data_IF_081163685183
#
_entry.id   IF_081163685183
#
_cell.length_a   1.000
_cell.length_b   1.000
_cell.length_c   1.000
_cell.angle_alpha   90.00
_cell.angle_beta   90.00
_cell.angle_gamma   90.00
#
_symmetry.space_group_name_H-M   'P 1'
#
loop_
_entity.id
_entity.type
_entity.pdbx_description
1 polymer ?
#
# COMPACT_ATOMS: atom_id res chain seq x y z
N UNK A 1 10.97 -7.05 -6.52
CA UNK A 1 10.71 -6.82 -5.58
C UNK A 1 9.36 -7.91 -4.96
N UNK A 2 8.47 -7.53 -5.25
CA UNK A 2 6.98 -8.04 -4.84
C UNK A 2 6.92 -9.84 -5.79
N UNK A 3 7.35 -9.33 -7.26
CA UNK A 3 7.53 -10.64 -8.03
C UNK A 3 8.35 -11.95 -7.50
N UNK A 4 9.49 -11.22 -6.75
CA UNK A 4 10.00 -12.59 -6.21
C UNK A 4 9.53 -13.10 -4.94
N UNK A 5 8.04 -12.86 -4.93
CA UNK A 5 7.92 -13.23 -3.51
C UNK A 5 6.73 -14.07 -3.99
N UNK A 6 6.70 -14.11 -5.54
CA UNK A 6 5.57 -14.75 -5.78
C UNK A 6 4.08 -13.80 -6.22
N UNK A 7 4.36 -12.44 -5.93
CA UNK A 7 2.94 -11.44 -6.22
C UNK A 7 2.78 -10.84 -6.91
N UNK A 8 2.20 -10.16 -7.20
CA UNK A 8 1.72 -9.06 -8.20
C UNK A 8 1.58 -7.21 -7.22
N UNK A 9 1.62 -6.31 -7.76
CA UNK A 9 1.42 -5.24 -7.57
C UNK A 9 0.53 -4.76 -8.47
N UNK A 10 -0.74 -4.85 -9.18
CA UNK A 10 -1.50 -4.10 -9.36
C UNK A 10 -1.56 -2.55 -9.48
N UNK A 11 -1.88 -1.53 -10.62
CA UNK A 11 -2.72 -0.41 -9.61
C UNK A 11 -3.64 -0.58 -9.01
N UNK A 12 -4.24 0.54 -8.45
CA UNK A 12 -5.79 0.55 -7.46
C UNK A 12 -6.12 2.00 -8.22
N UNK A 13 -7.38 1.72 -8.54
CA UNK A 13 -8.07 2.93 -9.35
C UNK A 13 -9.34 2.89 -8.79
N UNK A 14 -10.01 3.71 -7.57
CA UNK A 14 -11.52 3.51 -7.16
C UNK A 14 -12.06 4.55 -8.14
N UNK A 15 -12.81 4.73 -9.20
CA UNK A 15 -14.24 5.43 -9.50
C UNK A 15 -15.09 6.18 -8.69
N UNK A 16 -15.12 7.12 -7.73
CA UNK A 16 -16.55 7.39 -6.97
C UNK A 16 -15.88 6.84 -5.23
N UNK A 17 -14.75 6.74 -5.22
CA UNK A 17 -13.92 6.87 -3.64
C UNK A 17 -12.61 7.02 -3.51
N UNK A 18 -11.92 8.40 -3.35
CA UNK A 18 -10.97 8.88 -3.25
C UNK A 18 -10.25 9.15 -2.24
N UNK A 19 -8.87 9.47 -2.75
CA UNK A 19 -7.84 9.15 -1.49
C UNK A 19 -7.25 7.81 -1.49
N UNK A 20 -7.99 6.81 -2.27
CA UNK A 20 -6.93 5.74 -1.54
C UNK A 20 -5.60 5.51 -2.41
N UNK A 21 -5.29 4.20 -1.92
CA UNK A 21 -3.31 4.23 -1.81
C UNK A 21 -3.95 3.87 -3.50
N UNK A 22 -2.50 4.22 -3.95
CA UNK A 22 -2.37 3.61 -5.59
C UNK A 22 -2.03 2.57 -6.30
N UNK A 23 -1.54 1.97 -5.21
CA UNK A 23 -0.87 0.43 -5.53
C UNK A 23 -1.51 -0.93 -4.51
N UNK A 24 -2.36 -1.80 -4.72
CA UNK A 24 -2.26 -3.53 -4.24
C UNK A 24 -1.15 -4.01 -4.50
N UNK A 25 -0.88 -4.85 -2.98
CA UNK A 25 -0.05 -5.38 -3.11
C UNK A 25 -0.29 -7.40 -3.12
N UNK A 26 -0.63 -8.03 -3.32
CA UNK A 26 -0.91 -9.33 -3.55
C UNK A 26 -0.48 -10.37 -3.63
N UNK A 27 0.19 -11.18 -2.17
CA UNK A 27 0.83 -12.03 -1.84
C UNK A 27 0.32 -13.54 -1.77
N UNK A 28 1.28 -14.49 -2.02
CA UNK A 28 0.61 -16.07 -1.88
C UNK A 28 -0.02 -16.33 -0.54
N UNK A 29 -0.63 -17.20 -0.43
CA UNK A 29 -1.45 -16.88 0.61
C UNK A 29 -2.69 -16.35 1.25
N UNK A 30 -3.15 -15.40 0.12
CA UNK A 30 -4.16 -14.34 0.45
C UNK A 30 -3.93 -13.31 0.97
N UNK A 31 -2.28 -13.13 0.88
CA UNK A 31 -1.82 -11.68 1.82
C UNK A 31 -2.00 -10.20 0.60
N UNK A 32 -2.94 -9.83 2.14
CA UNK A 32 -2.79 -8.00 0.81
C UNK A 32 -2.57 -7.16 1.72
N UNK A 33 -1.83 -6.07 0.95
CA UNK A 33 -1.51 -4.54 1.31
C UNK A 33 -1.92 -3.29 0.59
N UNK A 34 -1.72 -2.14 1.10
CA UNK A 34 -2.41 -0.94 0.29
C UNK A 34 -0.72 -0.04 0.44
N UNK A 35 -0.42 0.41 -0.62
CA UNK A 35 0.68 1.41 -0.56
C UNK A 35 0.52 2.31 -1.52
N UNK A 36 0.83 3.86 -0.83
CA UNK A 36 0.80 4.82 -1.35
C UNK A 36 1.96 5.13 -2.37
N UNK A 37 2.61 5.37 -3.27
CA UNK A 37 3.88 5.79 -3.55
C UNK A 37 3.72 7.47 -3.92
N UNK A 38 5.10 8.01 -2.82
CA UNK A 38 4.98 9.23 -2.55
C UNK A 38 6.71 9.87 -3.01
N UNK A 39 6.81 10.85 -3.57
CA UNK A 39 8.31 11.51 -3.97
C UNK A 39 8.84 11.71 -2.65
N UNK A 40 10.12 11.46 -2.21
CA UNK A 40 10.68 11.22 -1.04
C UNK A 40 10.86 13.41 -0.70
N UNK A 41 10.39 13.20 0.53
CA UNK A 41 9.73 14.35 1.69
C UNK A 41 8.22 14.48 1.40
N UNK A 42 7.51 13.96 0.64
CA UNK A 42 6.38 14.50 0.37
C UNK A 42 5.32 13.52 1.31
N UNK A 43 4.55 14.02 1.94
CA UNK A 43 3.29 13.87 2.67
C UNK A 43 2.39 13.55 2.29
N UNK A 44 1.47 12.75 2.34
CA UNK A 44 0.23 12.04 2.10
C UNK A 44 -1.10 13.39 2.16
N UNK A 45 -1.55 13.72 1.34
CA UNK A 45 -2.41 14.80 1.46
C UNK A 45 -3.68 14.25 2.15
N UNK A 46 -4.77 15.67 3.18
CA UNK A 46 -5.75 15.14 4.34
C UNK A 46 -6.67 13.84 3.54
N UNK A 47 -7.16 13.78 2.52
CA UNK A 47 -8.10 12.70 2.00
C UNK A 47 -7.07 11.36 1.97
N UNK A 48 -6.06 11.21 1.51
CA UNK A 48 -5.20 10.26 1.62
C UNK A 48 -5.11 9.38 3.29
N UNK A 49 -4.66 10.45 4.37
CA UNK A 49 -4.69 10.02 5.55
C UNK A 49 -6.41 9.70 5.87
N UNK A 50 -7.48 10.12 5.65
CA UNK A 50 -8.48 9.76 5.94
C UNK A 50 -8.68 8.45 5.78
N UNK A 51 -7.96 8.06 4.18
CA UNK A 51 -8.59 6.82 3.95
C UNK A 51 -7.65 5.94 4.25
N UNK A 52 -6.69 6.05 4.11
CA UNK A 52 -5.28 5.52 5.08
C UNK A 52 -6.10 4.86 6.36
N UNK A 53 -6.73 5.72 7.20
CA UNK A 53 -7.37 5.31 8.64
C UNK A 53 -8.22 4.24 8.39
N UNK A 54 -9.41 4.55 7.36
CA UNK A 54 -10.73 3.73 7.17
C UNK A 54 -10.21 2.62 7.06
N UNK A 55 -9.39 2.49 5.86
CA UNK A 55 -8.83 0.98 5.12
C UNK A 55 -8.09 0.34 7.23
N UNK A 56 -7.09 0.99 7.67
CA UNK A 56 -6.64 0.31 9.01
C UNK A 56 -7.83 0.18 10.07
N UNK A 57 -8.91 0.98 10.02
CA UNK A 57 -9.97 0.38 10.61
C UNK A 57 -10.46 -1.14 10.29
N UNK A 58 -10.57 -1.17 9.05
CA UNK A 58 -11.08 -2.70 8.65
C UNK A 58 -9.93 -3.84 8.72
N UNK A 59 -9.12 -3.16 9.21
CA UNK A 59 -7.89 -4.36 9.55
C UNK A 59 -6.58 -4.50 8.15
N UNK A 60 -6.82 -3.67 7.45
CA UNK A 60 -5.99 -3.95 6.02
C UNK A 60 -4.63 -3.00 6.49
N UNK A 61 -3.40 -3.23 6.12
CA UNK A 61 -2.36 -2.77 6.34
C UNK A 61 -2.08 -1.66 5.32
N UNK A 62 -1.42 -0.48 5.70
CA UNK A 62 -2.03 0.25 4.63
C UNK A 62 -0.36 1.31 5.12
N UNK A 63 0.69 1.30 3.52
CA UNK A 63 2.32 2.27 3.88
C UNK A 63 1.67 2.96 2.83
N UNK A 64 2.87 4.49 3.36
CA UNK A 64 3.31 5.17 2.41
C UNK A 64 4.49 4.84 2.29
N UNK A 65 5.03 4.53 1.05
CA UNK A 65 6.44 4.16 0.21
C UNK A 65 6.67 5.74 -0.38
N UNK A 66 7.97 6.86 0.83
CA UNK A 66 8.64 7.42 -0.69
C UNK A 66 10.49 6.75 -0.67
N UNK A 67 10.99 5.95 -0.34
CA UNK A 67 12.21 5.87 -0.40
C UNK A 67 12.34 4.05 -0.98
N UNK A 68 12.92 3.62 -2.25
CA UNK A 68 12.66 2.11 -2.41
C UNK A 68 13.22 1.10 -1.58
N UNK A 69 14.31 1.61 -0.66
CA UNK A 69 15.01 0.72 0.57
C UNK A 69 14.04 0.07 1.66
N UNK A 70 12.82 0.84 1.89
CA UNK A 70 11.70 0.73 2.69
C UNK A 70 11.02 -0.86 2.03
N UNK A 71 10.84 -1.06 1.04
CA UNK A 71 9.81 -1.96 0.54
C UNK A 71 9.94 -3.50 0.43
N UNK A 72 11.32 -3.54 1.18
CA UNK A 72 11.15 -5.33 1.73
C UNK A 72 10.47 -5.09 2.87
N UNK A 73 10.99 -4.33 3.92
CA UNK A 73 10.29 -4.56 5.13
C UNK A 73 8.79 -4.05 5.17
N UNK A 74 8.37 -3.77 4.01
CA UNK A 74 6.92 -3.38 4.00
C UNK A 74 6.11 -4.68 3.40
N UNK A 75 6.67 -5.23 2.86
CA UNK A 75 6.21 -6.49 1.88
C UNK A 75 6.87 -7.80 3.34
N UNK A 76 7.45 -8.09 3.96
CA UNK A 76 7.63 -8.58 4.91
C UNK A 76 6.49 -8.92 6.17
N UNK A 77 6.42 -7.23 6.20
CA UNK A 77 5.07 -7.62 7.16
C UNK A 77 3.40 -7.56 6.31
N UNK A 78 3.68 -7.42 5.37
CA UNK A 78 2.03 -7.75 4.83
C UNK A 78 2.49 -9.50 4.66
N UNK A 79 3.37 -10.14 4.58
CA UNK A 79 3.50 -11.51 4.45
C UNK A 79 3.01 -12.38 5.53
N UNK A 80 3.61 -11.60 6.02
CA UNK A 80 3.76 -11.99 7.95
C UNK A 80 1.79 -11.96 8.48
#
# INVERSE_FOLDING_TARGET
>A
AVRHMGGIAPKFVSPGLDGVPDRLILLPGGKVGFVECKAPGKQLRPLQVHRKRQLEGLGFLVYCLDRPEAIGGILDEIAN
#
